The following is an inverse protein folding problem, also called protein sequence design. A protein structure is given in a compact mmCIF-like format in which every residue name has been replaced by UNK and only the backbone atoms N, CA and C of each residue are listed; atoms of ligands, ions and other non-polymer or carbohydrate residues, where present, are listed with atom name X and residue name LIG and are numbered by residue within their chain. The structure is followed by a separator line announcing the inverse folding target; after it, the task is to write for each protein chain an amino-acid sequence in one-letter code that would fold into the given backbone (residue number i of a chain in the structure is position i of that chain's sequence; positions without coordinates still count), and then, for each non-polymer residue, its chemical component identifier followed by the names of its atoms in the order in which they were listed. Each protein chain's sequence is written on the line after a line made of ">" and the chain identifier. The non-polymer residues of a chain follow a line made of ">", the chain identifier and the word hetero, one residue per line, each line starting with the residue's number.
data_IF_762372162672
#
_entry.id   IF_762372162672
#
_cell.length_a   1.000
_cell.length_b   1.000
_cell.length_c   1.000
_cell.angle_alpha   90.00
_cell.angle_beta   90.00
_cell.angle_gamma   90.00
#
_symmetry.space_group_name_H-M   'P 1'
#
loop_
_entity.id
_entity.type
_entity.pdbx_description
1 polymer ?
#
# COMPACT_ATOMS: atom_id res chain seq x y z
N UNK A 1 16.29 -18.02 -19.73
CA UNK A 1 14.48 -18.32 -19.97
C UNK A 1 13.50 -18.98 -20.52
N UNK A 2 12.29 -19.49 -20.05
CA UNK A 2 11.44 -20.26 -20.02
C UNK A 2 10.38 -19.39 -20.68
N UNK A 3 9.95 -20.11 -22.24
CA UNK A 3 8.97 -19.38 -22.57
C UNK A 3 7.94 -20.32 -22.68
N UNK A 4 6.92 -20.01 -21.57
CA UNK A 4 5.56 -20.81 -21.13
C UNK A 4 4.16 -20.78 -22.01
N UNK A 5 3.69 -21.42 -22.46
CA UNK A 5 2.23 -21.08 -22.82
C UNK A 5 2.36 -21.65 -24.09
N UNK A 6 3.38 -22.58 -24.65
CA UNK A 6 3.47 -22.82 -26.53
C UNK A 6 2.39 -24.03 -27.07
N UNK A 7 1.50 -24.13 -25.96
CA UNK A 7 -0.06 -25.05 -26.25
C UNK A 7 -0.81 -23.91 -26.96
N UNK A 8 -0.82 -22.96 -26.75
CA UNK A 8 -1.43 -21.69 -27.22
C UNK A 8 -2.07 -21.86 -28.36
N UNK A 9 -3.01 -21.67 -29.37
CA UNK A 9 -2.68 -21.39 -30.79
C UNK A 9 -1.78 -19.87 -31.14
N UNK A 10 -2.09 -19.00 -30.41
CA UNK A 10 -1.73 -17.74 -30.57
C UNK A 10 -0.20 -17.63 -30.03
N UNK A 11 0.36 -18.72 -29.74
CA UNK A 11 1.58 -19.23 -29.44
C UNK A 11 2.94 -18.13 -30.56
N UNK A 12 3.93 -17.90 -29.88
CA UNK A 12 4.89 -17.41 -31.21
C UNK A 12 6.28 -17.11 -30.60
N UNK A 13 6.52 -18.43 -30.04
CA UNK A 13 7.91 -18.47 -28.86
C UNK A 13 9.15 -18.06 -29.93
N UNK A 14 9.80 -17.77 -31.02
CA UNK A 14 10.79 -17.72 -31.06
C UNK A 14 10.72 -15.90 -31.26
N UNK A 15 9.75 -15.01 -31.30
CA UNK A 15 9.18 -13.98 -31.43
C UNK A 15 9.46 -13.21 -29.89
N UNK A 16 8.60 -13.96 -29.24
CA UNK A 16 8.94 -13.59 -27.78
C UNK A 16 10.36 -13.76 -26.82
N UNK A 17 11.37 -14.73 -27.36
CA UNK A 17 12.65 -14.40 -27.42
C UNK A 17 13.29 -13.17 -27.63
N UNK A 18 12.81 -13.11 -29.12
CA UNK A 18 13.75 -11.79 -29.80
C UNK A 18 12.93 -10.58 -29.01
N UNK A 19 11.51 -10.57 -28.08
CA UNK A 19 11.73 -9.37 -27.69
C UNK A 19 12.32 -9.35 -26.38
N UNK A 20 12.03 -10.54 -25.57
CA UNK A 20 12.92 -11.27 -24.34
C UNK A 20 15.01 -10.56 -24.59
N UNK A 21 15.69 -10.66 -25.62
CA UNK A 21 16.75 -10.64 -26.24
C UNK A 21 16.75 -8.81 -26.34
N UNK A 22 16.03 -8.16 -26.88
CA UNK A 22 15.82 -7.06 -26.73
C UNK A 22 15.91 -6.24 -25.68
N UNK A 23 14.66 -6.62 -24.41
CA UNK A 23 14.65 -6.32 -23.11
C UNK A 23 15.29 -6.37 -22.49
N UNK A 24 16.69 -7.44 -22.60
CA UNK A 24 18.02 -7.25 -21.39
C UNK A 24 18.97 -6.35 -21.97
N UNK A 25 18.94 -6.14 -23.93
CA UNK A 25 20.01 -4.95 -24.10
C UNK A 25 19.47 -3.61 -23.55
N UNK A 26 17.77 -2.92 -23.94
CA UNK A 26 17.88 -2.34 -22.76
C UNK A 26 18.44 -2.16 -21.40
N UNK A 27 18.08 -3.17 -20.69
CA UNK A 27 18.37 -3.13 -19.29
C UNK A 27 19.66 -3.15 -18.91
N UNK A 28 20.85 -3.17 -20.02
CA UNK A 28 21.99 -3.30 -19.90
C UNK A 28 23.11 -4.62 -19.77
N UNK A 29 22.06 -5.64 -20.07
CA UNK A 29 22.90 -6.65 -19.81
C UNK A 29 24.30 -6.76 -20.57
N UNK A 30 25.08 -7.72 -19.68
CA UNK A 30 26.41 -7.96 -20.68
C UNK A 30 26.79 -9.12 -21.43
N UNK A 31 27.27 -9.09 -21.97
CA UNK A 31 27.02 -10.89 -23.16
C UNK A 31 27.28 -11.99 -22.32
N UNK A 32 27.21 -12.55 -21.05
CA UNK A 32 26.77 -13.39 -20.67
C UNK A 32 25.74 -13.89 -19.93
N UNK A 33 25.23 -12.63 -20.17
CA UNK A 33 23.45 -12.71 -19.71
C UNK A 33 22.38 -12.58 -20.33
N UNK A 34 23.41 -11.84 -22.04
CA UNK A 34 22.74 -12.20 -23.12
C UNK A 34 22.80 -13.79 -24.12
N UNK A 35 23.94 -14.13 -23.68
CA UNK A 35 23.70 -16.00 -23.74
C UNK A 35 23.01 -16.67 -22.94
N UNK A 36 21.91 -16.63 -22.61
CA UNK A 36 20.88 -17.26 -22.09
C UNK A 36 20.43 -18.61 -22.64
N UNK A 37 20.07 -19.50 -22.44
CA UNK A 37 19.66 -21.26 -22.61
C UNK A 37 18.06 -20.76 -22.75
N UNK A 38 17.29 -21.33 -23.69
CA UNK A 38 15.88 -20.89 -23.42
C UNK A 38 15.30 -22.46 -23.50
N UNK A 39 14.24 -22.82 -22.80
CA UNK A 39 13.37 -23.70 -22.76
C UNK A 39 12.22 -23.56 -23.06
N UNK A 40 11.41 -24.46 -23.59
CA UNK A 40 9.70 -24.30 -23.80
C UNK A 40 9.43 -24.78 -23.45
N UNK A 41 8.35 -24.41 -22.75
CA UNK A 41 7.21 -25.66 -21.70
C UNK A 41 5.44 -24.82 -21.86
N UNK A 42 4.90 -25.82 -21.46
CA UNK A 42 3.52 -25.92 -21.17
C UNK A 42 3.09 -26.40 -19.85
N UNK A 43 3.26 -25.23 -18.53
CA UNK A 43 3.05 -25.59 -17.08
C UNK A 43 1.47 -26.27 -17.05
N UNK A 44 0.47 -25.75 -18.12
CA UNK A 44 -0.63 -26.34 -17.54
C UNK A 44 -0.19 -28.15 -17.70
N UNK A 45 0.52 -28.19 -18.89
CA UNK A 45 0.01 -29.84 -19.55
C UNK A 45 1.18 -30.63 -18.54
N UNK A 46 2.54 -30.24 -17.70
CA UNK A 46 3.33 -30.17 -17.29
C UNK A 46 4.47 -31.00 -18.52
N UNK A 47 4.87 -30.46 -19.46
CA UNK A 47 5.33 -30.52 -20.34
C UNK A 47 6.53 -29.65 -20.99
N UNK A 48 7.72 -29.52 -20.83
CA UNK A 48 8.75 -28.67 -21.67
C UNK A 48 10.36 -29.52 -22.45
N UNK A 49 10.48 -28.80 -23.27
CA UNK A 49 11.40 -29.10 -24.16
C UNK A 49 12.49 -28.33 -24.57
N UNK A 50 13.93 -28.37 -25.09
CA UNK A 50 14.66 -27.60 -25.61
C UNK A 50 14.63 -26.47 -27.44
N UNK A 51 13.61 -27.39 -27.67
CA UNK A 51 12.79 -27.16 -29.37
C UNK A 51 11.50 -26.37 -28.95
N UNK A 52 11.34 -25.63 -29.90
CA UNK A 52 10.43 -24.45 -29.89
C UNK A 52 9.23 -24.89 -30.37
N UNK A 53 8.96 -26.57 -31.19
CA UNK A 53 8.15 -26.76 -31.87
C UNK A 53 7.34 -27.88 -30.55
N UNK A 54 5.90 -27.21 -30.63
CA UNK A 54 5.07 -28.04 -29.75
C UNK A 54 4.94 -29.99 -29.57
N UNK A 55 5.16 -30.23 -31.21
CA UNK A 55 5.31 -31.92 -31.29
C UNK A 55 6.87 -32.10 -30.32
N UNK A 56 7.82 -31.50 -30.28
CA UNK A 56 8.60 -32.38 -28.96
C UNK A 56 9.02 -31.94 -27.84
N UNK A 57 7.60 -31.46 -27.25
CA UNK A 57 7.62 -31.42 -26.10
C UNK A 57 7.25 -32.78 -25.23
N UNK A 58 8.37 -32.73 -24.12
CA UNK A 58 8.31 -34.28 -23.64
C UNK A 58 7.44 -33.89 -22.31
N UNK A 59 6.70 -35.03 -22.21
CA UNK A 59 6.13 -34.97 -20.69
C UNK A 59 6.43 -34.99 -19.31
N UNK A 60 7.77 -33.81 -19.37
CA UNK A 60 8.24 -34.08 -17.94
C UNK A 60 8.78 -32.52 -17.95
N UNK A 61 8.82 -31.99 -17.07
CA UNK A 61 10.05 -30.48 -16.90
C UNK A 61 11.16 -30.66 -16.18
N UNK A 62 11.90 -31.99 -16.59
CA UNK A 62 13.03 -31.98 -16.38
C UNK A 62 14.19 -31.71 -17.22
N UNK A 63 13.96 -30.71 -18.39
CA UNK A 63 14.46 -29.90 -18.85
C UNK A 63 14.48 -28.45 -18.70
N UNK A 64 13.63 -27.81 -17.94
CA UNK A 64 14.19 -26.74 -17.04
C UNK A 64 14.66 -27.13 -15.92
N UNK A 65 14.89 -28.18 -15.41
CA UNK A 65 15.47 -28.49 -13.88
C UNK A 65 16.98 -29.01 -14.44
N UNK A 66 17.02 -29.88 -15.46
CA UNK A 66 18.27 -29.78 -16.30
C UNK A 66 19.10 -28.38 -16.45
N UNK A 67 18.30 -27.30 -17.17
CA UNK A 67 18.94 -26.21 -17.42
C UNK A 67 19.54 -25.39 -16.14
N UNK A 68 18.92 -25.29 -15.46
CA UNK A 68 18.80 -24.75 -14.16
C UNK A 68 19.70 -25.01 -13.24
N UNK A 69 20.33 -26.70 -13.29
CA UNK A 69 21.45 -27.45 -12.53
C UNK A 69 22.54 -26.75 -13.76
N UNK A 70 22.31 -27.24 -14.89
CA UNK A 70 23.93 -27.13 -15.16
C UNK A 70 23.90 -25.25 -15.69
N UNK A 71 23.21 -24.72 -15.88
CA UNK A 71 23.36 -22.98 -16.06
C UNK A 71 24.01 -21.80 -14.67
N UNK A 72 22.78 -22.12 -13.76
CA UNK A 72 22.92 -21.52 -12.39
C UNK A 72 24.27 -21.64 -11.94
N UNK A 73 24.92 -21.24 -11.61
CA UNK A 73 25.96 -21.74 -10.41
C UNK A 73 25.14 -21.49 -9.06
N UNK A 74 26.11 -22.93 -8.34
CA UNK A 74 25.32 -22.84 -7.21
C UNK A 74 25.61 -21.80 -6.48
N UNK A 75 24.63 -21.36 -5.22
CA UNK A 75 25.51 -20.00 -3.97
C UNK A 75 26.73 -20.53 -3.27
N UNK A 76 27.52 -19.35 -2.91
CA UNK A 76 28.90 -19.67 -2.66
C UNK A 76 28.25 -19.80 -1.11
N UNK A 77 29.18 -20.84 -0.82
CA UNK A 77 28.73 -21.44 0.91
C UNK A 77 29.95 -20.53 1.59
N UNK A 78 29.88 -19.88 2.45
CA UNK A 78 30.56 -18.65 3.66
C UNK A 78 30.21 -19.38 4.98
N UNK A 79 29.73 -20.44 4.85
CA UNK A 79 29.36 -21.14 5.98
C UNK A 79 30.47 -21.39 7.10
N UNK A 80 31.90 -21.54 7.03
CA UNK A 80 32.74 -21.46 7.43
C UNK A 80 33.57 -20.13 8.41
N UNK A 81 32.68 -18.74 7.36
CA UNK A 81 33.22 -16.91 7.99
C UNK A 81 32.55 -16.84 9.27
N UNK A 82 33.01 -15.67 9.57
CA UNK A 82 32.13 -15.24 11.21
C UNK A 82 31.15 -15.18 10.76
N UNK A 83 30.69 -15.14 11.75
CA UNK A 83 28.79 -15.04 11.56
C UNK A 83 28.41 -13.07 11.31
N UNK A 84 27.43 -13.16 10.12
CA UNK A 84 27.17 -11.70 9.76
C UNK A 84 25.19 -12.06 8.95
N UNK A 85 24.72 -11.40 9.89
CA UNK A 85 22.99 -11.95 9.67
C UNK A 85 22.84 -10.52 9.84
N UNK A 86 22.37 -9.92 8.74
CA UNK A 86 21.31 -8.44 9.02
C UNK A 86 19.84 -8.98 9.10
N UNK A 87 18.97 -7.69 9.82
CA UNK A 87 18.04 -7.89 10.43
C UNK A 87 17.39 -7.12 9.22
N UNK A 88 16.14 -7.40 8.29
CA UNK A 88 15.64 -7.58 7.29
C UNK A 88 14.17 -6.90 7.60
N UNK A 89 13.62 -7.77 8.77
CA UNK A 89 11.92 -7.88 9.35
C UNK A 89 12.55 -7.81 10.56
N UNK A 90 11.34 -7.07 11.33
CA UNK A 90 10.51 -7.62 12.03
C UNK A 90 9.37 -8.08 12.77
N UNK A 91 9.23 -8.95 13.60
CA UNK A 91 8.15 -9.64 14.12
C UNK A 91 8.10 -9.28 15.64
N UNK A 92 6.95 -9.96 16.41
CA UNK A 92 6.58 -9.36 17.86
C UNK A 92 5.96 -11.06 18.45
N UNK A 93 6.31 -11.28 19.80
CA UNK A 93 5.86 -12.25 20.69
C UNK A 93 5.66 -11.76 22.00
N UNK A 94 4.63 -12.02 22.31
CA UNK A 94 4.23 -11.65 23.68
C UNK A 94 5.13 -12.10 24.71
N UNK A 95 5.70 -13.66 24.16
CA UNK A 95 6.29 -14.39 25.24
C UNK A 95 8.01 -14.19 24.81
N UNK A 96 8.10 -13.96 23.55
CA UNK A 96 9.95 -13.78 23.23
C UNK A 96 10.14 -12.55 22.91
N UNK A 97 9.31 -11.84 23.13
CA UNK A 97 9.29 -10.10 22.63
C UNK A 97 9.53 -10.12 20.95
N UNK A 98 10.27 -9.13 20.80
CA UNK A 98 10.59 -8.82 19.52
C UNK A 98 11.55 -9.51 18.70
N UNK A 99 11.10 -10.09 17.84
CA UNK A 99 12.18 -10.92 16.43
C UNK A 99 12.68 -10.40 15.31
N UNK A 100 13.90 -10.48 15.25
CA UNK A 100 14.61 -10.02 13.97
C UNK A 100 14.56 -11.08 12.86
N UNK A 101 14.30 -10.82 12.07
CA UNK A 101 14.54 -11.90 10.31
C UNK A 101 14.60 -11.22 9.82
N UNK A 102 15.74 -12.31 8.89
CA UNK A 102 16.85 -11.61 8.11
C UNK A 102 17.71 -13.10 7.42
N UNK A 103 18.57 -12.71 6.67
CA UNK A 103 19.14 -13.28 5.90
C UNK A 103 20.72 -13.86 6.49
N UNK A 104 21.21 -14.80 6.74
CA UNK A 104 22.33 -15.22 6.93
C UNK A 104 23.29 -14.68 5.70
N UNK A 105 24.24 -13.95 5.77
CA UNK A 105 24.89 -13.25 4.93
C UNK A 105 26.67 -15.01 4.77
N UNK A 106 27.16 -15.27 5.76
CA UNK A 106 27.95 -15.98 5.69
C UNK A 106 27.94 -16.31 7.66
N UNK A 107 28.61 -17.38 7.87
CA UNK A 107 28.97 -17.99 8.94
C UNK A 107 28.02 -18.88 9.68
N UNK A 108 27.76 -19.30 10.35
CA UNK A 108 26.59 -19.88 11.20
C UNK A 108 26.38 -19.02 13.08
N UNK A 109 24.86 -19.44 13.44
CA UNK A 109 24.88 -19.71 14.42
C UNK A 109 23.61 -20.53 15.09
N UNK A 110 23.88 -20.36 16.72
CA UNK A 110 22.96 -21.80 17.56
C UNK A 110 22.22 -20.93 18.33
N UNK A 111 21.31 -21.61 18.49
CA UNK A 111 20.70 -21.49 20.18
C UNK A 111 21.73 -21.43 21.02
N UNK A 112 21.77 -20.37 21.85
CA UNK A 112 22.43 -20.38 22.98
C UNK A 112 23.66 -19.36 22.51
N UNK A 113 24.30 -19.20 21.28
CA UNK A 113 25.61 -18.43 21.02
C UNK A 113 25.23 -16.83 21.57
N UNK A 114 26.49 -16.61 21.97
CA UNK A 114 26.72 -15.29 22.62
C UNK A 114 27.21 -14.61 21.34
N UNK A 115 26.32 -13.32 21.04
CA UNK A 115 26.63 -12.54 20.02
C UNK A 115 26.59 -10.66 20.16
N UNK A 116 27.20 -10.27 19.09
CA UNK A 116 27.15 -8.99 18.97
C UNK A 116 25.93 -8.23 18.07
N UNK A 117 25.11 -7.16 18.35
CA UNK A 117 24.39 -6.18 17.70
C UNK A 117 25.06 -5.23 17.42
N UNK A 118 25.36 -4.49 16.13
CA UNK A 118 25.29 -3.41 15.77
C UNK A 118 24.38 -2.73 15.88
N UNK A 119 24.22 -1.83 16.53
CA UNK A 119 23.34 -0.84 16.52
C UNK A 119 23.51 0.50 14.87
N UNK A 120 21.95 0.76 14.92
CA UNK A 120 22.08 1.51 13.57
C UNK A 120 23.10 3.13 14.10
N UNK A 121 23.34 3.37 15.25
CA UNK A 121 23.66 4.67 15.95
C UNK A 121 25.48 4.42 16.27
N UNK A 122 26.00 3.11 15.66
CA UNK A 122 27.39 2.88 15.27
C UNK A 122 27.95 1.97 17.07
N UNK A 123 26.49 1.75 18.16
CA UNK A 123 26.86 1.09 19.56
C UNK A 123 26.98 0.18 18.99
N UNK A 124 27.60 -1.05 19.93
CA UNK A 124 26.96 -2.59 20.10
C UNK A 124 26.57 -3.02 21.35
N UNK A 125 25.84 -4.26 21.07
CA UNK A 125 25.71 -4.45 22.56
C UNK A 125 25.29 -5.99 22.31
N UNK A 126 25.99 -6.92 23.16
CA UNK A 126 26.33 -8.58 23.21
C UNK A 126 24.82 -8.64 24.08
N UNK A 127 24.31 -10.00 23.43
CA UNK A 127 23.09 -10.96 23.80
C UNK A 127 23.38 -12.21 23.68
N UNK A 128 22.57 -12.69 24.00
CA UNK A 128 22.61 -14.40 23.55
C UNK A 128 21.36 -14.82 23.02
N UNK A 129 21.69 -15.38 21.98
CA UNK A 129 20.47 -15.96 21.19
C UNK A 129 19.86 -17.06 21.95
N UNK A 130 18.00 -16.39 21.99
CA UNK A 130 17.44 -17.17 23.03
C UNK A 130 16.33 -18.87 21.96
N UNK A 131 16.26 -18.01 21.09
CA UNK A 131 15.25 -18.95 19.67
C UNK A 131 15.88 -18.80 18.89
N UNK A 132 15.69 -19.69 17.93
CA UNK A 132 15.93 -19.60 16.23
C UNK A 132 14.74 -20.03 15.44
N UNK A 133 14.52 -19.75 14.38
CA UNK A 133 13.27 -20.05 13.48
C UNK A 133 13.49 -20.01 12.50
N UNK A 134 13.25 -21.50 11.78
CA UNK A 134 13.43 -21.54 10.14
C UNK A 134 12.06 -21.28 9.41
N UNK A 135 12.23 -21.09 8.38
CA UNK A 135 10.96 -20.92 7.52
C UNK A 135 10.96 -22.15 6.55
N UNK A 136 9.46 -23.25 6.56
CA UNK A 136 9.74 -24.37 5.77
C UNK A 136 8.11 -24.21 5.17
N UNK A 137 8.10 -23.93 3.75
CA UNK A 137 6.78 -23.30 3.32
C UNK A 137 6.65 -22.14 4.12
N UNK A 138 5.39 -21.85 4.68
CA UNK A 138 4.38 -20.77 5.24
C UNK A 138 4.59 -20.90 6.71
N UNK A 139 5.08 -22.26 7.06
CA UNK A 139 5.23 -22.54 8.58
C UNK A 139 6.61 -22.21 9.24
N UNK A 140 6.19 -21.60 10.54
CA UNK A 140 7.54 -20.96 11.11
C UNK A 140 7.96 -22.23 11.86
N UNK A 141 9.35 -22.57 12.13
CA UNK A 141 9.85 -23.96 13.03
C UNK A 141 10.86 -23.43 13.79
N UNK A 142 11.01 -23.91 15.05
CA UNK A 142 12.16 -24.08 15.89
C UNK A 142 13.64 -24.69 15.28
N UNK A 143 14.50 -24.28 15.14
CA UNK A 143 15.51 -24.99 15.00
C UNK A 143 16.52 -24.31 15.62
N UNK A 144 17.87 -25.42 15.65
CA UNK A 144 18.73 -25.31 16.70
C UNK A 144 20.22 -24.54 16.14
N UNK A 145 20.29 -24.64 14.69
CA UNK A 145 21.14 -24.03 13.97
C UNK A 145 20.97 -23.50 12.70
N UNK A 146 21.59 -22.72 12.17
CA UNK A 146 21.03 -21.83 10.64
C UNK A 146 22.74 -21.51 10.16
N UNK A 147 22.83 -21.73 9.10
CA UNK A 147 24.38 -21.32 7.89
C UNK A 147 23.84 -20.03 7.23
N UNK A 148 24.86 -19.61 6.63
CA UNK A 148 24.90 -19.04 5.63
C UNK A 148 24.10 -19.02 4.12
N UNK A 149 22.77 -18.95 3.68
CA UNK A 149 22.09 -18.74 2.96
C UNK A 149 20.76 -18.58 3.37
N UNK A 150 20.67 -19.33 4.52
CA UNK A 150 19.52 -19.32 5.61
C UNK A 150 18.62 -18.00 5.33
N UNK A 151 17.12 -17.80 5.33
CA UNK A 151 16.63 -17.16 6.61
C UNK A 151 16.04 -17.65 7.44
N UNK A 152 15.77 -16.82 8.20
CA UNK A 152 15.79 -16.88 9.37
C UNK A 152 15.13 -15.99 10.46
N UNK A 153 15.02 -16.63 11.72
CA UNK A 153 14.27 -15.26 12.57
C UNK A 153 15.02 -15.61 13.96
N UNK A 154 15.45 -14.90 14.45
CA UNK A 154 16.25 -14.61 15.51
C UNK A 154 15.64 -14.01 16.89
N UNK A 155 15.90 -14.14 18.09
CA UNK A 155 15.17 -14.08 19.30
C UNK A 155 15.91 -13.93 20.55
N UNK A 156 16.01 -12.78 21.22
CA UNK A 156 16.82 -13.06 22.41
C UNK A 156 17.41 -11.38 22.87
N UNK A 157 16.70 -10.56 22.10
CA UNK A 157 16.90 -8.69 22.33
C UNK A 157 15.80 -8.09 22.10
N UNK A 158 15.53 -7.22 22.93
CA UNK A 158 13.98 -6.43 22.67
C UNK A 158 14.48 -5.35 21.96
N UNK A 159 15.52 -4.92 22.14
CA UNK A 159 15.38 -3.39 21.44
C UNK A 159 15.84 -3.75 19.87
N UNK A 160 15.64 -4.97 19.33
CA UNK A 160 16.50 -5.44 17.95
C UNK A 160 16.05 -4.19 16.68
N UNK A 161 16.49 -3.64 15.59
CA UNK A 161 15.56 -2.86 14.67
C UNK A 161 16.31 -3.61 13.08
N UNK A 162 15.31 -3.17 12.36
CA UNK A 162 15.81 -3.35 10.94
C UNK A 162 17.45 -2.63 10.78
N UNK A 163 17.71 -3.12 9.81
CA UNK A 163 19.32 -2.64 9.05
C UNK A 163 20.23 -3.03 10.31
N UNK A 164 20.23 -3.38 11.83
CA UNK A 164 21.23 -3.58 12.75
C UNK A 164 21.82 -5.62 12.08
N UNK A 165 23.14 -5.43 12.64
CA UNK A 165 23.90 -6.78 11.89
C UNK A 165 23.89 -7.92 13.26
N UNK A 166 23.93 -8.86 13.27
CA UNK A 166 24.33 -9.49 14.27
C UNK A 166 25.82 -10.41 14.01
N UNK A 167 26.52 -10.24 14.77
CA UNK A 167 28.22 -11.06 14.56
C UNK A 167 28.59 -11.49 15.53
N UNK A 168 29.55 -12.38 15.60
CA UNK A 168 30.44 -12.88 16.86
C UNK A 168 30.87 -11.90 17.77
N UNK A 169 30.75 -12.28 18.69
CA UNK A 169 31.70 -11.16 19.76
C UNK A 169 33.16 -10.30 19.51
N UNK A 170 34.35 -11.19 19.12
CA UNK A 170 35.13 -11.23 18.55
C UNK A 170 35.42 -10.70 17.06
N UNK A 171 34.82 -11.08 16.48
CA UNK A 171 34.49 -10.37 14.73
C UNK A 171 33.72 -9.43 14.37
N UNK A 172 33.35 -8.50 15.11
CA UNK A 172 32.56 -7.54 14.69
C UNK A 172 32.74 -6.66 13.54
N UNK A 173 31.53 -7.23 12.64
CA UNK A 173 31.90 -6.68 11.41
C UNK A 173 30.31 -6.09 11.01
N UNK A 174 29.50 -4.75 10.52
CA UNK A 174 28.56 -4.66 10.76
C UNK A 174 28.23 -4.53 9.01
N UNK A 175 27.13 -4.90 8.55
CA UNK A 175 27.26 -4.47 6.65
C UNK A 175 26.44 -3.34 6.76
N UNK A 176 26.75 -2.72 6.03
CA UNK A 176 25.84 -1.07 5.24
C UNK A 176 24.49 -1.13 5.98
N UNK A 177 24.39 -0.08 6.74
CA UNK A 177 22.86 -0.05 7.20
C UNK A 177 21.65 0.16 6.22
N UNK A 178 20.76 -0.82 6.34
CA UNK A 178 19.75 -0.14 5.01
C UNK A 178 19.23 0.84 5.73
N UNK A 179 18.29 1.89 4.51
CA UNK A 179 17.81 2.84 4.74
C UNK A 179 16.66 2.99 4.81
N UNK A 180 15.67 3.49 5.61
CA UNK A 180 14.37 3.17 6.11
C UNK A 180 13.45 4.67 5.76
N UNK A 181 13.10 4.79 4.53
CA UNK A 181 12.50 6.59 4.27
C UNK A 181 11.56 6.63 5.71
N UNK A 182 11.71 8.04 5.77
CA UNK A 182 10.68 8.77 6.53
C UNK A 182 9.36 8.92 6.56
N UNK A 183 8.52 8.87 7.54
CA UNK A 183 7.20 9.15 7.16
C UNK A 183 6.91 10.73 6.43
N UNK A 184 6.15 10.73 5.58
CA UNK A 184 5.79 11.55 4.77
C UNK A 184 4.63 11.97 5.01
N UNK A 185 3.45 11.32 5.39
CA UNK A 185 2.06 11.48 5.58
C UNK A 185 1.83 11.52 7.08
N UNK A 186 0.55 12.01 7.80
CA UNK A 186 -0.16 11.77 9.07
C UNK A 186 -1.34 11.98 8.55
N UNK A 187 -2.08 11.23 9.92
CA UNK A 187 -3.75 11.76 9.98
C UNK A 187 -3.91 11.54 11.69
N UNK A 188 -4.53 12.23 11.87
CA UNK A 188 -5.23 12.09 13.40
C UNK A 188 -6.46 10.83 13.37
N UNK A 189 -5.60 9.99 13.77
CA UNK A 189 -7.05 9.18 14.62
C UNK A 189 -7.14 8.87 15.78
N UNK A 190 -8.53 8.65 15.99
CA UNK A 190 -9.70 9.00 17.43
C UNK A 190 -10.26 7.92 17.38
N UNK A 191 -11.27 8.18 18.64
CA UNK A 191 -12.22 7.14 19.47
C UNK A 191 -12.94 7.49 18.20
N UNK A 192 -14.16 6.51 17.79
CA UNK A 192 -15.42 6.57 17.16
C UNK A 192 -16.68 7.33 18.46
N UNK A 193 -17.11 8.50 18.52
CA UNK A 193 -17.72 9.36 18.88
C UNK A 193 -19.05 9.54 18.50
N UNK A 194 -19.34 8.96 17.25
CA UNK A 194 -20.05 9.33 15.78
C UNK A 194 -21.56 8.53 16.52
N UNK A 195 -22.69 9.08 16.51
CA UNK A 195 -24.08 8.57 17.01
C UNK A 195 -24.31 7.05 17.08
N UNK A 196 -23.15 6.52 16.19
CA UNK A 196 -23.36 4.97 15.95
C UNK A 196 -22.01 4.19 16.58
N UNK A 197 -21.60 5.14 17.84
CA UNK A 197 -20.40 4.34 18.24
C UNK A 197 -20.71 2.99 18.96
N UNK A 198 -19.94 2.01 19.05
CA UNK A 198 -20.70 0.69 19.87
C UNK A 198 -21.39 -0.10 19.02
N UNK A 199 -22.01 0.34 17.79
CA UNK A 199 -23.12 -0.83 17.40
C UNK A 199 -22.70 -1.85 16.72
N UNK A 200 -21.10 -1.36 15.86
CA UNK A 200 -20.77 -2.96 15.17
C UNK A 200 -19.64 -2.97 16.02
N UNK A 201 -18.73 -2.40 16.04
CA UNK A 201 -17.62 -2.83 16.15
C UNK A 201 -16.92 -3.27 17.83
N UNK A 202 -15.96 -4.73 17.94
CA UNK A 202 -15.78 -5.12 19.17
C UNK A 202 -14.90 -4.05 20.37
N UNK A 203 -14.13 -3.48 19.22
CA UNK A 203 -13.28 -2.50 20.49
C UNK A 203 -13.17 -1.05 20.05
N UNK A 204 -13.90 -0.50 21.07
CA UNK A 204 -14.11 1.00 20.87
C UNK A 204 -13.59 1.43 21.97
N UNK A 205 -12.37 1.20 22.77
CA UNK A 205 -12.56 2.60 23.79
C UNK A 205 -10.98 3.02 23.26
N UNK A 206 -10.46 3.82 23.89
CA UNK A 206 -9.41 4.28 23.62
C UNK A 206 -7.96 3.90 23.97
N UNK A 207 -8.17 3.43 25.26
CA UNK A 207 -7.26 1.83 25.51
C UNK A 207 -7.21 0.98 24.40
N UNK A 208 -8.19 0.48 24.00
CA UNK A 208 -7.85 -0.65 22.82
C UNK A 208 -7.69 -0.13 21.70
N UNK A 209 -7.87 0.90 21.12
CA UNK A 209 -6.97 1.62 20.16
C UNK A 209 -5.69 1.88 20.28
N UNK A 210 -5.26 2.39 21.37
CA UNK A 210 -3.61 2.92 21.44
C UNK A 210 -2.97 1.24 21.88
N UNK A 211 -3.81 0.63 22.62
CA UNK A 211 -2.90 -0.78 22.85
C UNK A 211 -2.79 -1.22 21.40
N UNK A 212 -3.61 -1.32 20.24
CA UNK A 212 -3.23 -2.00 18.95
C UNK A 212 -2.08 -0.87 17.83
N UNK A 213 -2.21 0.17 17.98
CA UNK A 213 -1.43 1.24 17.45
C UNK A 213 0.15 1.26 17.89
N UNK A 214 0.33 0.71 19.89
CA UNK A 214 1.83 0.30 20.30
C UNK A 214 1.80 -1.04 19.39
N UNK A 215 0.99 -2.06 19.22
CA UNK A 215 1.32 -3.40 18.76
C UNK A 215 1.92 -3.10 17.48
N UNK A 216 1.48 -2.44 16.80
CA UNK A 216 1.76 -2.25 15.12
C UNK A 216 3.35 -1.18 15.29
N UNK A 217 3.52 -0.06 16.51
CA UNK A 217 4.59 0.30 16.50
C UNK A 217 6.19 -1.62 16.39
N UNK A 218 5.99 -2.40 17.01
CA UNK A 218 6.88 -3.38 17.01
C UNK A 218 6.94 -4.61 16.46
N UNK A 219 6.73 -3.67 14.89
CA UNK A 219 7.02 -4.52 13.83
C UNK A 219 6.94 -3.41 12.29
N UNK A 220 6.56 -2.85 12.57
CA UNK A 220 6.27 -1.46 11.52
C UNK A 220 7.20 -0.38 11.75
N UNK A 221 8.32 -0.60 11.48
CA UNK A 221 9.41 0.15 11.88
C UNK A 221 9.40 2.02 11.39
N UNK A 222 8.07 1.89 9.99
CA UNK A 222 8.06 3.49 9.20
C UNK A 222 6.99 4.22 9.30
N UNK A 223 6.10 3.37 10.79
CA UNK A 223 5.20 3.94 11.20
C UNK A 223 5.41 4.77 12.23
N UNK A 224 4.39 5.56 12.99
CA UNK A 224 5.23 6.37 14.01
C UNK A 224 3.57 6.95 14.77
N UNK A 225 3.45 6.87 16.10
CA UNK A 225 2.40 6.95 16.49
C UNK A 225 2.43 8.08 17.88
N UNK A 226 2.09 9.53 17.56
CA UNK A 226 2.30 10.55 18.20
C UNK A 226 1.24 10.60 19.60
N UNK A 227 1.33 11.00 20.64
CA UNK A 227 0.20 11.59 21.78
C UNK A 227 -0.74 12.76 20.72
N UNK A 228 -1.67 12.94 20.97
CA UNK A 228 -2.15 14.85 21.21
C UNK A 228 -2.24 15.23 22.41
N UNK A 229 -2.85 16.44 22.76
CA UNK A 229 -3.72 17.09 23.67
C UNK A 229 -4.59 16.41 24.20
N UNK A 230 -5.49 15.60 23.40
CA UNK A 230 -6.61 14.55 23.84
C UNK A 230 -6.09 13.39 23.56
N UNK A 231 -6.70 12.62 24.98
CA UNK A 231 -6.26 11.08 25.23
C UNK A 231 -7.38 10.50 24.41
N UNK A 232 -8.00 10.80 23.31
CA UNK A 232 -8.76 10.04 22.91
C UNK A 232 -8.32 10.04 21.21
N UNK A 233 -7.01 10.87 21.30
CA UNK A 233 -6.64 10.71 19.82
C UNK A 233 -4.85 10.52 19.48
N UNK A 234 -4.67 10.32 18.40
CA UNK A 234 -3.20 9.85 18.34
C UNK A 234 -3.03 10.63 16.65
N UNK A 235 -1.93 11.37 16.66
CA UNK A 235 -1.48 11.75 15.50
C UNK A 235 -0.31 10.10 14.38
N UNK A 236 -0.99 9.65 13.36
CA UNK A 236 -0.59 8.69 13.02
C UNK A 236 0.12 8.77 11.64
N UNK A 237 1.45 8.60 11.94
CA UNK A 237 2.70 9.17 10.42
C UNK A 237 3.21 7.87 10.00
N UNK A 238 2.83 7.89 8.55
CA UNK A 238 3.33 6.79 7.84
C UNK A 238 3.90 7.25 6.13
N UNK A 239 4.68 6.28 5.58
CA UNK A 239 5.56 6.50 4.02
C UNK A 239 4.51 7.32 3.31
N UNK A 240 2.81 6.86 3.29
CA UNK A 240 1.96 7.05 2.43
C UNK A 240 0.74 6.84 2.55
N UNK A 241 -0.42 7.29 1.80
CA UNK A 241 -1.47 6.94 2.08
C UNK A 241 -1.80 5.67 1.97
N UNK A 242 -1.47 5.02 0.96
CA UNK A 242 -1.58 3.27 1.22
C UNK A 242 -1.15 2.54 2.30
N UNK A 243 -0.38 2.94 2.93
CA UNK A 243 0.50 2.59 4.41
C UNK A 243 -0.78 2.38 4.97
N UNK A 244 -1.40 3.93 5.56
CA UNK A 244 -2.31 4.46 6.16
C UNK A 244 -3.43 3.36 6.29
N UNK A 245 -3.80 3.71 4.68
CA UNK A 245 -5.50 2.75 4.62
C UNK A 245 -4.91 1.28 4.54
N UNK A 246 -3.99 0.96 4.76
CA UNK A 246 -3.89 -0.86 5.10
C UNK A 246 -3.72 -1.32 6.62
N UNK A 247 -3.65 0.10 7.57
CA UNK A 247 -3.49 -0.13 8.54
C UNK A 247 -4.91 0.19 9.20
N UNK A 248 -5.59 0.97 8.80
CA UNK A 248 -7.16 1.27 8.96
C UNK A 248 -8.15 0.06 8.25
N UNK A 249 -8.02 -0.17 7.34
CA UNK A 249 -8.51 -1.72 6.84
C UNK A 249 -7.90 -2.78 7.66
N UNK A 250 -6.89 -3.13 8.09
CA UNK A 250 -6.43 -4.30 9.23
C UNK A 250 -7.23 -3.93 10.70
N UNK A 251 -7.44 -2.91 10.68
CA UNK A 251 -7.77 -2.66 12.45
C UNK A 251 -9.41 -2.84 12.27
N UNK A 252 -9.67 -2.24 10.99
CA UNK A 252 -11.27 -2.84 10.73
C UNK A 252 -11.99 -3.80 10.90
N UNK A 253 -10.84 -4.94 10.24
CA UNK A 253 -11.02 -6.12 9.98
C UNK A 253 -11.16 -7.32 11.04
N UNK A 254 -9.92 -6.66 11.99
CA UNK A 254 -9.73 -6.90 13.79
C UNK A 254 -11.28 -6.15 14.40
N UNK A 255 -11.90 -6.04 14.08
CA UNK A 255 -13.37 -5.62 15.24
C UNK A 255 -13.26 -4.25 15.20
N UNK A 256 -11.93 -3.29 15.17
CA UNK A 256 -12.06 -1.83 15.98
C UNK A 256 -13.28 -1.03 14.86
N UNK A 257 -13.53 0.09 15.95
CA UNK A 257 -15.02 0.99 15.33
C UNK A 257 -13.30 2.57 15.80
N UNK A 258 -13.29 3.20 14.88
CA UNK A 258 -12.25 4.43 14.66
C UNK A 258 -12.83 5.28 14.22
N UNK A 259 -12.67 6.79 14.31
CA UNK A 259 -12.72 7.52 13.07
C UNK A 259 -10.80 7.90 13.08
N UNK A 260 -11.32 8.35 11.71
CA UNK A 260 -10.05 8.97 10.81
C UNK A 260 -10.03 10.62 10.12
N UNK A 261 -9.05 11.27 10.26
CA UNK A 261 -9.18 12.92 9.48
C UNK A 261 -8.78 12.51 8.31
N UNK A 262 -8.60 13.46 7.24
CA UNK A 262 -7.61 13.38 5.69
C UNK A 262 -6.34 13.33 6.32
N UNK A 263 -5.53 12.78 5.49
CA UNK A 263 -4.11 12.60 5.13
C UNK A 263 -3.61 14.33 5.45
N UNK A 264 -2.76 14.30 5.67
CA UNK A 264 -1.62 16.13 5.55
C UNK A 264 -0.61 15.25 5.16
N UNK A 265 0.46 16.29 4.82
CA UNK A 265 1.73 16.42 4.33
C UNK A 265 2.86 16.51 5.33
N UNK A 266 3.68 15.81 5.95
CA UNK A 266 4.30 16.49 7.40
C UNK A 266 5.70 17.29 6.59
N UNK A 267 5.33 18.43 7.28
CA UNK A 267 5.79 19.67 6.94
C UNK A 267 7.48 19.65 8.26
N UNK A 268 8.09 20.08 7.71
CA UNK A 268 9.58 20.21 8.69
C UNK A 268 10.21 21.51 7.89
N UNK A 269 10.78 22.06 9.22
CA UNK A 269 11.51 23.05 8.46
C UNK A 269 13.19 22.95 8.86
N UNK A 270 13.49 23.29 7.52
CA UNK A 270 15.00 22.83 7.49
C UNK A 270 15.65 24.60 6.79
N UNK A 271 16.95 24.61 7.63
CA UNK A 271 17.46 25.76 7.63
C UNK A 271 16.71 26.92 7.43
N UNK A 272 15.41 27.03 8.45
CA UNK A 272 14.90 28.28 8.79
C UNK A 272 13.38 28.28 7.78
N UNK A 273 13.41 27.63 6.95
CA UNK A 273 12.51 27.51 5.77
C UNK A 273 11.57 26.16 5.88
N UNK A 274 10.19 26.44 5.87
CA UNK A 274 9.30 25.40 6.11
C UNK A 274 9.38 25.01 4.40
N UNK A 275 9.42 23.43 4.87
CA UNK A 275 9.54 22.72 3.41
C UNK A 275 8.63 21.67 3.62
N UNK A 276 7.75 20.82 2.56
CA UNK A 276 6.90 20.33 2.39
C UNK A 276 7.96 18.82 1.34
N UNK A 277 7.44 17.83 1.46
CA UNK A 277 7.81 16.47 0.80
C UNK A 277 7.20 16.34 -0.39
N UNK A 278 8.68 16.03 -1.62
CA UNK A 278 8.47 16.19 -2.99
C UNK A 278 8.43 14.35 -3.62
N UNK A 279 7.71 14.17 -4.38
CA UNK A 279 7.90 12.74 -5.10
C UNK A 279 7.92 12.85 -6.35
N UNK A 280 8.89 12.03 -6.80
CA UNK A 280 9.41 11.70 -8.11
C UNK A 280 8.58 10.35 -8.65
N UNK A 281 7.17 11.26 -9.93
CA UNK A 281 6.22 10.30 -10.29
C UNK A 281 6.54 10.09 -11.59
N UNK A 282 7.00 8.70 -12.04
CA UNK A 282 6.95 8.11 -13.13
C UNK A 282 5.06 7.75 -13.93
N UNK A 283 4.89 7.73 -15.03
CA UNK A 283 3.64 7.50 -15.77
C UNK A 283 4.14 7.21 -16.85
N UNK A 284 3.46 5.88 -17.07
CA UNK A 284 3.63 5.57 -18.43
C UNK A 284 1.50 5.65 -18.64
N UNK A 285 1.53 5.96 -20.17
CA UNK A 285 0.28 6.26 -20.36
C UNK A 285 0.14 6.22 -22.12
N UNK A 286 -1.02 5.94 -22.44
CA UNK A 286 -1.17 5.99 -24.24
C UNK A 286 -0.86 7.23 -25.07
N UNK A 287 -0.20 7.60 -25.87
CA UNK A 287 0.02 9.23 -26.05
C UNK A 287 -0.98 10.16 -25.98
N UNK A 288 -2.08 9.30 -26.24
CA UNK A 288 -4.16 10.53 -26.66
C UNK A 288 -4.28 11.07 -24.74
N UNK A 289 -3.38 10.28 -24.19
CA UNK A 289 -4.08 11.02 -22.92
C UNK A 289 -3.48 11.54 -21.98
N UNK A 290 -1.57 11.58 -22.67
CA UNK A 290 -0.65 12.56 -22.14
C UNK A 290 -0.73 13.83 -21.83
N UNK A 291 -2.10 14.69 -22.95
CA UNK A 291 -1.87 16.04 -22.69
C UNK A 291 -3.31 16.20 -21.05
N UNK A 292 -3.80 15.25 -20.81
CA UNK A 292 -4.50 15.57 -19.84
C UNK A 292 -3.67 15.40 -18.56
N UNK A 293 -2.70 14.21 -18.81
CA UNK A 293 -2.63 13.78 -17.71
C UNK A 293 -1.02 15.35 -17.33
N UNK A 294 -0.80 15.58 -17.59
CA UNK A 294 0.64 16.64 -18.08
C UNK A 294 -0.06 17.81 -17.24
N UNK A 295 -1.55 18.32 -17.99
CA UNK A 295 -2.28 19.71 -16.98
C UNK A 295 -2.78 19.20 -16.00
N UNK A 296 -3.03 18.32 -15.77
CA UNK A 296 -3.79 17.78 -14.32
C UNK A 296 -2.97 17.91 -13.37
N UNK A 297 -0.99 17.48 -13.27
CA UNK A 297 -0.02 17.37 -12.82
C UNK A 297 0.86 18.82 -12.44
N UNK A 298 0.39 19.19 -13.63
CA UNK A 298 0.66 20.80 -14.06
C UNK A 298 -0.26 21.74 -12.86
N UNK A 299 -1.33 21.64 -12.75
CA UNK A 299 -2.23 22.45 -11.90
C UNK A 299 -2.36 21.75 -10.64
N UNK A 300 -1.72 20.49 -10.32
CA UNK A 300 -1.06 20.15 -8.34
C UNK A 300 0.41 20.36 -8.29
N UNK A 301 0.59 21.31 -9.48
CA UNK A 301 2.06 21.93 -9.07
C UNK A 301 3.62 21.18 -9.40
N UNK A 302 3.30 20.21 -10.53
CA UNK A 302 3.81 18.78 -10.97
C UNK A 302 4.69 19.95 -11.69
N UNK A 303 6.35 19.45 -11.55
CA UNK A 303 7.33 20.00 -12.74
C UNK A 303 7.66 18.75 -13.51
N UNK A 304 7.17 19.17 -14.76
CA UNK A 304 7.93 18.00 -15.46
C UNK A 304 9.35 17.86 -15.90
N UNK A 305 10.35 16.67 -15.47
CA UNK A 305 11.45 16.67 -15.14
C UNK A 305 11.72 16.38 -16.53
N UNK A 306 11.15 15.06 -17.54
CA UNK A 306 11.41 14.81 -18.67
C UNK A 306 9.98 13.49 -19.38
N UNK A 307 10.39 13.41 -20.45
CA UNK A 307 9.13 12.95 -21.75
C UNK A 307 9.84 11.93 -22.61
N UNK A 308 9.67 10.76 -22.45
CA UNK A 308 9.98 10.21 -23.39
C UNK A 308 8.90 8.93 -24.23
N UNK A 309 8.79 8.86 -25.49
CA UNK A 309 8.01 8.39 -26.24
C UNK A 309 8.82 6.90 -26.18
N UNK A 310 7.93 6.20 -25.80
CA UNK A 310 8.70 4.57 -26.04
C UNK A 310 8.30 3.60 -27.39
N UNK A 311 8.35 4.69 -28.21
CA UNK A 311 7.59 4.21 -29.79
C UNK A 311 5.81 3.23 -29.34
N UNK A 312 5.64 2.18 -30.16
CA UNK A 312 4.09 1.88 -30.14
C UNK A 312 2.91 2.44 -29.33
N UNK A 313 2.81 3.69 -29.44
CA UNK A 313 1.99 5.25 -29.05
C UNK A 313 1.91 4.77 -27.30
N UNK A 314 3.06 4.75 -26.91
CA UNK A 314 2.97 4.88 -25.55
C UNK A 314 4.04 6.24 -24.96
N UNK A 315 3.68 7.01 -23.79
CA UNK A 315 4.76 8.07 -23.53
C UNK A 315 5.05 7.68 -21.76
N UNK A 316 5.92 7.92 -21.62
CA UNK A 316 6.92 7.88 -19.99
C UNK A 316 7.00 9.45 -19.81
N UNK A 317 6.24 9.74 -18.72
CA UNK A 317 6.21 10.73 -18.34
C UNK A 317 6.69 11.31 -16.47
N UNK A 318 8.01 11.78 -16.70
CA UNK A 318 8.94 12.21 -15.28
C UNK A 318 7.98 13.34 -14.49
N UNK A 319 7.84 12.80 -13.29
CA UNK A 319 7.57 14.63 -12.70
C UNK A 319 7.71 14.36 -11.46
N UNK A 320 8.47 16.11 -11.00
CA UNK A 320 8.49 16.25 -9.26
C UNK A 320 7.21 16.80 -8.97
N UNK A 321 5.98 16.07 -7.84
CA UNK A 321 5.22 16.47 -7.41
C UNK A 321 5.27 16.96 -5.85
N UNK A 322 4.64 18.02 -5.92
CA UNK A 322 4.43 18.05 -4.22
C UNK A 322 3.65 16.90 -3.60
N UNK A 323 4.22 15.99 -2.42
CA UNK A 323 3.32 15.24 -2.22
C UNK A 323 1.95 15.22 -1.45
N UNK A 324 1.01 16.61 -1.21
CA UNK A 324 0.10 16.70 -1.04
C UNK A 324 -0.71 16.75 -2.55
N UNK A 325 -0.27 16.87 -3.40
CA UNK A 325 -0.66 17.05 -5.04
C UNK A 325 -1.05 15.94 -5.40
N UNK A 326 -0.65 14.95 -4.43
CA UNK A 326 -0.40 13.25 -5.05
C UNK A 326 -2.14 12.84 -4.46
N UNK A 327 -1.91 13.37 -2.96
CA UNK A 327 -3.34 13.03 -2.38
C UNK A 327 -4.60 12.86 -2.93
N UNK A 328 -5.50 11.58 -3.57
CA UNK A 328 -6.62 11.12 -4.08
C UNK A 328 -6.18 11.22 -5.98
N UNK A 329 -4.97 11.56 -6.69
CA UNK A 329 -4.75 12.03 -7.64
C UNK A 329 -5.04 10.09 -8.38
N UNK A 330 -5.03 9.30 -7.49
CA UNK A 330 -4.72 7.98 -8.50
C UNK A 330 -6.03 7.28 -9.19
N UNK A 331 -7.21 7.69 -8.42
CA UNK A 331 -8.58 7.84 -9.13
C UNK A 331 -9.26 8.44 -9.81
N UNK A 332 -8.66 9.81 -10.09
CA UNK A 332 -8.47 10.76 -11.24
C UNK A 332 -8.03 10.19 -12.29
N UNK A 333 -6.58 9.83 -11.58
CA UNK A 333 -5.80 9.35 -13.07
C UNK A 333 -5.92 8.00 -13.79
N UNK A 334 -6.41 6.79 -12.90
CA UNK A 334 -7.45 6.01 -13.47
C UNK A 334 -8.35 6.59 -14.23
N UNK A 335 -9.22 7.42 -13.79
CA UNK A 335 -10.80 7.95 -14.53
C UNK A 335 -10.22 8.43 -15.83
N UNK A 336 -9.24 9.64 -16.13
CA UNK A 336 -8.68 10.24 -17.12
C UNK A 336 -8.26 9.07 -18.01
N UNK A 337 -6.86 7.64 -18.06
CA UNK A 337 -6.55 7.33 -18.81
C UNK A 337 -7.88 6.23 -19.15
N UNK A 338 -8.82 6.25 -18.02
CA UNK A 338 -9.08 4.40 -18.71
C UNK A 338 -8.85 3.61 -18.56
N UNK A 339 -8.05 3.56 -17.30
CA UNK A 339 -7.16 2.61 -16.65
C UNK A 339 -5.86 1.61 -17.61
N UNK A 340 -5.66 2.70 -18.82
CA UNK A 340 -4.87 2.01 -19.15
C UNK A 340 -3.55 2.45 -19.15
N UNK A 341 -3.28 3.62 -18.32
CA UNK A 341 -2.49 4.23 -17.25
C UNK A 341 -1.56 3.90 -16.59
N UNK A 342 -0.23 3.83 -16.39
CA UNK A 342 0.43 3.14 -15.04
C UNK A 342 1.21 4.27 -14.13
N UNK A 343 0.68 4.22 -13.17
CA UNK A 343 1.72 5.57 -12.49
C UNK A 343 2.64 4.60 -10.81
N UNK A 344 3.89 5.33 -10.56
CA UNK A 344 4.40 4.64 -10.03
C UNK A 344 5.12 6.26 -9.08
N UNK A 345 4.77 6.38 -7.83
CA UNK A 345 5.74 7.20 -7.12
C UNK A 345 6.50 6.93 -5.64
N UNK A 346 7.74 7.89 -5.40
CA UNK A 346 8.10 8.06 -4.67
C UNK A 346 8.77 8.86 -3.87
N UNK A 347 9.32 8.51 -2.99
CA UNK A 347 9.86 10.31 -2.07
C UNK A 347 11.20 10.55 -2.95
N UNK A 348 11.28 12.13 -3.11
CA UNK A 348 12.53 12.97 -3.25
C UNK A 348 12.83 12.95 -2.59
N UNK A 349 12.38 14.36 -2.32
CA UNK A 349 13.36 15.35 -1.08
C UNK A 349 12.32 15.86 -0.95
N UNK A 350 12.34 17.16 0.21
CA UNK A 350 12.12 17.88 0.91
C UNK A 350 12.37 19.29 0.25
N UNK A 351 11.36 20.02 -0.41
CA UNK A 351 11.52 21.36 -1.61
C UNK A 351 10.32 22.39 0.08
N UNK A 352 10.90 23.53 -0.79
CA UNK A 352 10.18 25.05 0.38
C UNK A 352 8.14 24.88 0.00
N UNK A 353 7.68 24.99 0.54
CA UNK A 353 6.36 24.90 0.76
C UNK A 353 5.86 25.97 -0.38
N UNK A 354 5.26 25.15 -1.53
CA UNK A 354 4.60 25.85 -2.41
C UNK A 354 3.54 26.49 -1.60
N UNK A 355 3.16 28.09 -1.85
CA UNK A 355 2.18 28.48 -1.09
C UNK A 355 0.64 28.21 -2.04
N UNK A 356 -0.46 28.17 -1.29
CA UNK A 356 -1.61 27.96 -1.70
C UNK A 356 -1.88 26.16 -1.37
N UNK A 357 -3.37 26.33 -1.66
CA UNK A 357 -3.91 24.88 -1.84
C UNK A 357 -3.65 24.21 -2.87
N UNK A 358 -2.95 22.79 -3.01
CA UNK A 358 -3.32 21.94 -3.85
C UNK A 358 -4.12 20.79 -3.88
N UNK A 359 -4.64 20.26 -4.80
CA UNK A 359 -5.69 19.26 -5.03
C UNK A 359 -6.70 19.71 -4.01
N UNK A 360 -7.34 18.46 -3.43
CA UNK A 360 -8.62 18.74 -2.30
C UNK A 360 -10.05 18.86 -3.42
N UNK A 361 -10.94 18.50 -2.65
CA UNK A 361 -12.65 18.39 -3.25
C UNK A 361 -13.06 19.97 -3.67
N UNK A 362 -13.45 20.33 -4.67
CA UNK A 362 -14.12 21.96 -5.19
C UNK A 362 -15.49 21.72 -5.20
N UNK A 363 -15.76 20.27 -4.69
CA UNK A 363 -17.30 20.66 -4.51
C UNK A 363 -17.84 20.54 -2.74
N UNK A 364 -18.81 20.86 -2.50
CA UNK A 364 -19.24 20.58 -1.24
C UNK A 364 -20.05 19.31 -0.91
N UNK A 365 -20.18 18.96 0.25
CA UNK A 365 -20.72 18.04 0.69
C UNK A 365 -22.40 18.25 0.90
N UNK A 366 -23.24 16.67 0.70
CA UNK A 366 -24.66 16.63 1.11
C UNK A 366 -24.36 16.19 2.34
N UNK A 367 -25.37 16.96 3.45
CA UNK A 367 -25.26 16.73 4.67
C UNK A 367 -26.38 15.96 5.34
N UNK A 368 -26.32 15.09 5.71
CA UNK A 368 -27.97 14.77 6.81
C UNK A 368 -28.42 15.54 8.05
N UNK A 369 -29.32 16.11 7.51
CA UNK A 369 -30.13 17.08 8.84
C UNK A 369 -30.91 16.77 9.93
N UNK A 370 -30.83 15.13 9.67
CA UNK A 370 -32.14 14.27 10.28
C UNK A 370 -31.43 12.98 10.47
N UNK A 371 -31.65 12.34 11.64
CA UNK A 371 -31.67 10.88 11.90
C UNK A 371 -32.82 9.95 11.36
N UNK A 372 -32.24 8.63 11.00
CA UNK A 372 -33.21 7.86 10.85
C UNK A 372 -32.75 6.75 9.12
N UNK A 373 -33.85 6.77 8.26
CA UNK A 373 -33.98 5.66 7.20
C UNK A 373 -33.78 6.73 5.88
N UNK A 374 -32.77 6.62 5.46
CA UNK A 374 -33.40 6.69 3.70
C UNK A 374 -34.26 6.56 2.84
N UNK A 375 -34.81 7.32 2.51
CA UNK A 375 -36.14 7.26 1.90
C UNK A 375 -35.48 7.22 0.50
N UNK A 376 -36.07 5.86 -0.54
CA UNK A 376 -36.45 6.35 -2.09
C UNK A 376 -36.70 7.87 -2.58
N UNK A 377 -37.80 8.29 -1.43
CA UNK A 377 -38.87 9.31 -1.93
C UNK A 377 -37.72 10.71 -1.81
N UNK A 378 -36.94 10.81 -0.70
CA UNK A 378 -36.18 11.95 -1.10
C UNK A 378 -34.62 11.40 -1.98
N UNK A 379 -34.34 10.58 -1.75
CA UNK A 379 -33.35 10.29 -2.64
C UNK A 379 -33.63 10.74 -4.32
N UNK A 380 -34.60 10.56 -4.29
CA UNK A 380 -35.18 10.85 -6.07
C UNK A 380 -34.56 12.62 -5.88
N UNK A 381 -35.48 13.42 -5.33
CA UNK A 381 -35.33 14.63 -4.62
C UNK A 381 -33.84 15.28 -4.46
N UNK A 382 -33.20 14.58 -3.82
CA UNK A 382 -31.95 15.10 -3.65
C UNK A 382 -30.44 14.72 -4.72
N UNK A 383 -31.20 13.67 -5.40
CA UNK A 383 -30.10 13.04 -6.77
C UNK A 383 -29.99 14.44 -7.79
N UNK A 384 -30.84 15.22 -7.94
CA UNK A 384 -30.76 16.25 -8.88
C UNK A 384 -29.91 17.72 -8.78
N UNK A 385 -29.29 17.19 -7.49
CA UNK A 385 -28.70 18.36 -6.15
C UNK A 385 -26.81 17.68 -6.28
N UNK A 386 -26.86 16.64 -6.76
CA UNK A 386 -25.70 15.56 -6.61
C UNK A 386 -25.63 14.51 -6.52
N UNK A 387 -24.55 13.54 -6.58
CA UNK A 387 -24.21 12.46 -6.21
C UNK A 387 -24.72 11.90 -4.85
N UNK A 388 -25.18 10.80 -4.73
CA UNK A 388 -25.87 9.89 -3.47
C UNK A 388 -24.58 8.96 -3.03
N UNK A 389 -24.44 8.67 -2.29
CA UNK A 389 -23.48 7.67 -1.47
C UNK A 389 -23.96 6.74 -0.36
N UNK A 390 -25.57 6.89 -0.21
CA UNK A 390 -26.00 6.11 0.49
C UNK A 390 -27.34 4.95 -0.73
N UNK A 391 -27.33 4.04 0.20
CA UNK A 391 -28.72 2.96 -0.44
C UNK A 391 -29.99 3.47 0.05
N UNK A 392 -30.90 3.78 -0.60
CA UNK A 392 -32.36 3.59 0.30
C UNK A 392 -32.33 2.54 1.38
N UNK A 393 -32.78 3.20 2.76
CA UNK A 393 -32.81 1.88 3.89
C UNK A 393 -31.34 1.81 4.58
N UNK A 394 -30.56 2.87 4.28
CA UNK A 394 -29.59 2.90 5.40
C UNK A 394 -29.71 3.87 6.48
N UNK A 395 -29.35 3.37 7.19
CA UNK A 395 -29.56 4.39 8.85
C UNK A 395 -28.47 5.37 8.34
N UNK A 396 -29.28 6.59 9.03
CA UNK A 396 -28.12 7.92 8.66
C UNK A 396 -28.34 8.45 10.24
N UNK A 397 -27.48 9.33 10.40
CA UNK A 397 -27.81 10.43 11.60
C UNK A 397 -27.25 11.84 11.32
N UNK A 398 -27.84 12.88 12.00
CA UNK A 398 -27.54 14.21 11.62
C UNK A 398 -25.85 14.53 11.80
N UNK A 399 -25.22 15.08 10.62
CA UNK A 399 -24.18 15.64 10.64
C UNK A 399 -23.21 14.67 9.49
N UNK A 400 -24.54 13.41 9.22
CA UNK A 400 -23.75 12.43 8.43
C UNK A 400 -23.50 12.60 6.41
N UNK A 401 -22.32 12.84 6.38
CA UNK A 401 -21.92 13.21 4.67
C UNK A 401 -23.13 11.90 3.82
N UNK A 402 -23.91 12.40 3.31
CA UNK A 402 -24.65 11.28 2.79
C UNK A 402 -23.98 11.56 0.76
N UNK A 403 -23.80 12.14 0.26
CA UNK A 403 -23.34 12.91 -0.82
C UNK A 403 -22.51 13.46 -1.31
N UNK A 404 -21.72 14.55 -2.36
CA UNK A 404 -21.22 14.87 -3.30
C UNK A 404 -22.63 16.28 -3.53
N UNK A 405 -22.02 17.41 -3.19
CA UNK A 405 -23.32 18.53 -4.04
C UNK A 405 -22.62 18.86 -5.35
N UNK A 406 -23.18 19.10 -6.32
CA UNK A 406 -23.11 19.60 -7.86
C UNK A 406 -22.43 20.94 -7.82
N UNK A 407 -22.24 21.65 -6.08
CA UNK A 407 -21.75 22.55 -6.32
C UNK A 407 -20.38 22.65 -5.44
N UNK A 408 -19.91 24.55 -5.32
CA UNK A 408 -18.51 24.16 -4.44
C UNK A 408 -18.95 24.08 -2.64
N UNK A 409 -20.30 24.71 -2.58
CA UNK A 409 -20.51 24.62 -1.25
C UNK A 409 -21.36 23.38 -0.51
N UNK A 410 -21.18 23.13 0.95
CA UNK A 410 -22.25 21.84 1.27
C UNK A 410 -23.65 22.27 1.20
N UNK A 411 -24.43 21.47 1.49
CA UNK A 411 -25.73 21.74 1.70
C UNK A 411 -26.09 20.76 2.47
N UNK A 412 -27.33 21.00 3.56
CA UNK A 412 -27.96 20.50 4.62
C UNK A 412 -29.55 19.78 4.54
N UNK A 413 -29.18 18.38 3.83
CA UNK A 413 -30.18 18.01 3.09
C UNK A 413 -31.71 17.01 4.15
N UNK A 414 -32.69 17.26 4.03
CA UNK A 414 -33.26 15.78 4.36
C UNK A 414 -33.28 14.69 3.66
N UNK A 415 -32.52 13.63 3.69
CA UNK A 415 -32.63 11.91 3.45
C UNK A 415 -33.94 11.26 4.07
N UNK A 416 -33.78 11.27 4.97
CA UNK A 416 -35.28 10.54 5.95
C UNK A 416 -36.66 10.53 5.53
N UNK A 417 -36.88 12.26 4.76
CA UNK A 417 -38.41 12.50 4.63
C UNK A 417 -39.06 11.12 4.00
N UNK A 418 -40.17 10.78 4.27
CA UNK A 418 -41.38 9.78 3.30
C UNK A 418 -41.77 10.48 2.94
N UNK A 419 -42.77 9.44 1.76
CA UNK A 419 -44.08 10.45 0.77
C UNK A 419 -44.96 10.96 2.36
N UNK A 420 -45.32 11.68 1.71
CA UNK A 420 -47.18 11.48 2.64
C UNK A 420 -48.18 10.93 2.20
N UNK A 421 -48.74 10.24 2.77
CA UNK A 421 -49.97 9.37 2.27
C UNK A 421 -51.11 10.62 1.82
N UNK A 422 -51.55 10.64 0.61
CA UNK A 422 -52.70 11.65 0.76
C UNK A 422 -53.84 10.49 0.62
N UNK A 423 -54.49 10.50 1.01
CA UNK A 423 -56.06 10.06 0.28
C UNK A 423 -56.73 9.95 -0.66
N UNK A 424 -56.04 11.14 -1.53
CA UNK A 424 -56.44 11.29 -2.84
C UNK A 424 -55.70 10.08 -3.74
N UNK A 425 -56.50 8.94 -4.20
CA UNK A 425 -56.30 8.10 -5.52
C UNK A 425 -56.26 8.95 -6.79
N UNK A 426 -55.79 9.08 -7.32
CA UNK A 426 -55.01 9.89 -8.55
C UNK A 426 -55.17 8.68 -9.53
N UNK A 427 -55.91 8.08 -10.62
CA UNK A 427 -55.70 7.00 -11.44
C UNK A 427 -54.73 7.37 -12.27
N UNK A 428 -53.62 7.57 -12.07
CA UNK A 428 -52.69 8.12 -12.66
C UNK A 428 -51.04 7.14 -12.09
N UNK A 429 -50.92 5.94 -12.87
CA UNK A 429 -49.97 5.21 -12.85
C UNK A 429 -48.41 5.48 -11.88
N UNK A 430 -48.51 4.53 -11.23
CA UNK A 430 -47.51 4.72 -10.01
C UNK A 430 -46.41 4.58 -10.77
N UNK A 431 -46.06 5.22 -11.24
CA UNK A 431 -44.58 5.73 -11.82
C UNK A 431 -43.58 4.81 -11.31
N UNK A 432 -42.99 3.47 -10.91
CA UNK A 432 -42.13 3.09 -10.76
C UNK A 432 -40.70 3.84 -10.36
N UNK A 433 -40.41 4.38 -9.06
CA UNK A 433 -39.46 5.57 -8.90
C UNK A 433 -37.91 4.83 -9.23
N UNK A 434 -37.21 5.66 -9.86
CA UNK A 434 -35.96 5.09 -10.57
C UNK A 434 -35.09 5.89 -10.32
N UNK A 435 -34.18 5.50 -9.23
CA UNK A 435 -33.07 6.34 -8.77
C UNK A 435 -31.74 6.12 -9.27
N UNK A 436 -31.03 7.15 -9.43
CA UNK A 436 -29.57 6.69 -10.30
C UNK A 436 -29.26 5.94 -9.16
N UNK A 437 -28.31 4.66 -9.80
CA UNK A 437 -27.34 3.84 -8.70
C UNK A 437 -26.75 4.71 -7.68
N UNK A 438 -26.49 4.60 -6.20
CA UNK A 438 -25.76 5.45 -5.75
C UNK A 438 -23.94 5.37 -5.75
N UNK A 439 -23.00 5.91 -5.98
CA UNK A 439 -21.86 5.72 -6.00
C UNK A 439 -21.66 5.83 -4.32
N UNK A 440 -21.19 3.96 -3.64
CA UNK A 440 -20.54 3.96 -2.43
C UNK A 440 -18.86 3.65 -2.91
N UNK A 441 -18.45 4.96 -1.45
CA UNK A 441 -17.24 4.71 -1.95
C UNK A 441 -16.20 4.00 -0.95
N UNK A 442 -15.63 3.35 -1.53
CA UNK A 442 -14.07 2.95 -0.87
C UNK A 442 -13.69 3.23 0.65
N UNK A 443 -12.86 2.73 1.15
CA UNK A 443 -11.92 3.42 2.26
C UNK A 443 -11.44 4.87 1.34
N UNK A 444 -10.18 3.76 -0.03
CA UNK A 444 -9.41 4.95 -0.07
C UNK A 444 -10.24 6.33 -0.67
N UNK A 445 -11.91 6.16 -1.34
CA UNK A 445 -12.37 6.91 -1.91
C UNK A 445 -13.11 7.99 -0.82
N UNK A 446 -13.17 7.39 -0.15
CA UNK A 446 -13.82 8.29 0.94
C UNK A 446 -12.63 9.17 2.02
N UNK A 447 -11.25 8.56 2.31
CA UNK A 447 -9.95 9.21 2.70
C UNK A 447 -9.92 10.54 1.54
N UNK A 448 -9.99 10.41 -0.02
CA UNK A 448 -10.08 11.15 -0.96
C UNK A 448 -11.00 12.47 -0.56
N UNK A 449 -12.08 12.13 -0.18
CA UNK A 449 -13.47 13.34 -0.39
C UNK A 449 -13.15 13.66 0.77
N UNK A 450 -12.67 13.94 2.23
CA UNK A 450 -12.51 14.68 3.13
C UNK A 450 -11.90 15.23 3.02
N UNK A 451 -12.35 16.73 3.72
CA UNK A 451 -11.46 17.94 3.86
C UNK A 451 -11.51 17.63 5.36
N UNK A 452 -10.88 19.18 5.77
CA UNK A 452 -10.21 19.52 6.63
C UNK A 452 -10.96 19.55 8.27
N UNK A 453 -12.56 19.71 7.99
CA UNK A 453 -13.67 19.38 9.11
C UNK A 453 -14.28 18.34 9.44
N UNK A 454 -13.96 17.38 8.70
CA UNK A 454 -14.92 16.46 8.40
C UNK A 454 -13.25 14.84 8.75
N UNK A 455 -14.45 14.23 8.97
CA UNK A 455 -13.84 12.70 9.75
C UNK A 455 -14.41 11.60 8.82
N UNK A 456 -13.53 10.18 8.89
CA UNK A 456 -14.75 9.04 8.71
C UNK A 456 -14.65 8.00 9.20
N UNK A 457 -15.58 7.94 9.53
CA UNK A 457 -16.02 6.75 10.69
C UNK A 457 -15.92 5.35 10.02
N UNK A 458 -14.72 4.54 10.58
CA UNK A 458 -14.40 3.15 10.34
C UNK A 458 -15.07 2.27 11.07
N UNK A 459 -15.82 1.07 10.87
CA UNK A 459 -16.03 0.18 11.51
C UNK A 459 -16.03 -1.17 10.80
N UNK A 460 -16.59 -2.50 11.73
CA UNK A 460 -16.18 -3.71 10.87
C UNK A 460 -17.05 -3.77 9.54
N UNK A 461 -18.31 -2.96 9.40
CA UNK A 461 -19.59 -3.36 8.62
C UNK A 461 -19.39 -2.16 7.96
N UNK A 462 -19.13 -0.53 7.90
CA UNK A 462 -19.61 0.75 7.61
C UNK A 462 -18.23 1.43 7.74
N UNK A 463 -18.61 1.85 6.43
CA UNK A 463 -17.44 3.55 6.52
C UNK A 463 -18.60 4.41 6.28
N UNK A 464 -18.42 5.05 6.73
CA UNK A 464 -19.54 6.76 7.16
C UNK A 464 -18.31 7.99 7.04
N UNK A 465 -18.96 9.15 6.39
CA UNK A 465 -18.45 10.32 6.28
C UNK A 465 -18.97 11.23 7.80
#
# INVERSE_FOLDING_TARGET
>A
VVVNKIDKPSARPAEVVDEVLELFIELGADDDQLDFPVVYASAINGTSSLSDDPADQEKTMAPIFDTIIDHIPAPVDNSDEPLQFQVSLLDYNDFVGRIGIGRVFRGSVKVGDQVTLSKLDGTTKNFRVTKLFGFFGLERREIQEAKAGDLIAVSGMEDIFVGETITPTDAVEALPILHIDEPTLQMTFLVNNSPFAGKEGKWVTSRKVEERLQAELQTDVSLRVDPTDSPDKWTVSGRGELHLSILIETMRREGYELQVSRPEVIVKEIDGVKCEPFERVQIDTPEEYQGSVIQSLSERKGEMLDMISTGNGQTRLVFLVPARGLIGYSTEFLSMTRGYGIMNHTFDQYLPLIPGEIGGRHRGALVSIDAGKATTYSIMSIEERGTIFVNPGTEVYEGMIIGENSRENDLTVNITKAKQMTNVRSATKDQTAVIKTPRILTLEESLEFLNDDEYMEVTPESIRL
#
